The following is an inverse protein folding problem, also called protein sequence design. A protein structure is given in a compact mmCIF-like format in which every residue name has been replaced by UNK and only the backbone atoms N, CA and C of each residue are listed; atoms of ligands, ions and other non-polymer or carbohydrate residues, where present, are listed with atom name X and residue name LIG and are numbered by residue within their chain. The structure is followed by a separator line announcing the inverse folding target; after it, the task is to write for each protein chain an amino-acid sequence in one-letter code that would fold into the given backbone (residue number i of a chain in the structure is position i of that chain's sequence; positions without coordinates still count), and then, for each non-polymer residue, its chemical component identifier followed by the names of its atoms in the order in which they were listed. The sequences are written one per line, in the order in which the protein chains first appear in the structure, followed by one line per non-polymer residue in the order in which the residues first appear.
data_IF_464760321374
#
_entry.id   IF_464760321374
#
_cell.length_a   1.000
_cell.length_b   1.000
_cell.length_c   1.000
_cell.angle_alpha   90.00
_cell.angle_beta   90.00
_cell.angle_gamma   90.00
#
_symmetry.space_group_name_H-M   'P 1'
#
loop_
_entity.id
_entity.type
_entity.pdbx_description
1 polymer ?
#
# COMPACT_ATOMS: atom_id res chain seq x y z
N UNK A 1 -2.14 30.21 27.07
CA UNK A 1 -1.26 29.26 25.82
C UNK A 1 -1.42 28.31 25.33
N UNK A 2 -1.55 28.57 23.90
CA UNK A 2 -2.49 27.95 22.66
C UNK A 2 -1.86 26.56 22.83
N UNK A 3 -3.41 25.92 22.67
CA UNK A 3 -3.39 24.04 21.42
C UNK A 3 -4.64 24.10 20.73
N UNK A 4 -4.95 24.73 19.74
CA UNK A 4 -5.49 24.74 18.76
C UNK A 4 -5.12 23.68 17.76
N UNK A 5 -5.53 22.23 18.08
CA UNK A 5 -4.99 21.16 17.53
C UNK A 5 -6.22 20.93 16.23
N UNK A 6 -6.03 21.44 15.44
CA UNK A 6 -6.73 21.33 14.15
C UNK A 6 -7.12 20.12 14.02
N UNK A 7 -8.19 19.21 13.68
CA UNK A 7 -8.60 18.06 13.03
C UNK A 7 -8.10 16.83 13.25
N UNK A 8 -8.21 16.23 15.23
CA UNK A 8 -8.01 15.04 15.38
C UNK A 8 -9.07 14.28 14.80
N UNK A 9 -9.11 13.80 13.98
CA UNK A 9 -10.86 12.83 13.96
C UNK A 9 -10.11 10.94 14.90
N UNK A 10 -10.47 11.36 15.99
CA UNK A 10 -10.68 10.35 16.88
C UNK A 10 -9.32 9.21 17.26
N UNK A 11 -9.07 9.20 18.56
CA UNK A 11 -7.80 8.56 18.76
C UNK A 11 -8.68 7.01 19.31
N UNK A 12 -8.00 5.84 19.07
CA UNK A 12 -8.18 4.45 19.39
C UNK A 12 -6.48 3.84 19.25
N UNK A 13 -5.30 3.89 20.00
CA UNK A 13 -4.43 2.81 19.55
C UNK A 13 -4.45 1.28 20.66
N UNK A 14 -5.57 0.65 19.19
CA UNK A 14 -5.55 -0.99 19.57
C UNK A 14 -6.12 -1.83 18.42
N UNK A 15 -4.99 -2.84 18.02
CA UNK A 15 -5.04 -3.53 16.92
C UNK A 15 -4.67 -3.38 16.12
N UNK A 16 -3.76 -3.50 15.27
CA UNK A 16 -2.89 -3.79 14.30
C UNK A 16 -3.40 -3.11 12.90
N UNK A 17 -3.52 -1.96 12.87
CA UNK A 17 -4.25 -1.33 11.21
C UNK A 17 -3.36 -1.34 10.49
N UNK A 18 -3.27 -2.51 10.19
CA UNK A 18 -2.23 -3.13 8.55
C UNK A 18 -2.42 -2.45 7.45
N UNK A 19 -1.68 -1.33 7.40
CA UNK A 19 -1.58 -0.42 5.88
C UNK A 19 -1.26 -1.38 5.09
N UNK A 20 -1.51 -1.40 3.58
CA UNK A 20 -0.95 -2.03 2.57
C UNK A 20 0.20 -1.04 2.00
N UNK A 21 1.67 -0.83 2.40
CA UNK A 21 2.46 -0.33 1.75
C UNK A 21 2.53 -0.42 0.65
N UNK A 22 2.69 0.12 -0.40
CA UNK A 22 3.16 0.29 -1.73
C UNK A 22 4.28 0.38 -2.51
N UNK A 23 5.71 0.75 -1.00
CA UNK A 23 6.49 1.25 -1.71
C UNK A 23 7.49 -0.10 -1.67
N UNK A 24 7.17 -1.09 -2.67
CA UNK A 24 8.57 -2.13 -2.90
C UNK A 24 8.81 -2.13 -3.97
N UNK A 25 10.18 -2.07 -4.11
CA UNK A 25 11.28 -2.08 -4.63
C UNK A 25 10.99 -3.35 -5.84
N UNK A 26 11.22 -2.75 -7.07
CA UNK A 26 10.68 -3.62 -8.65
C UNK A 26 11.57 -4.64 -8.40
N UNK A 27 11.88 -5.17 -7.95
CA UNK A 27 12.57 -6.67 -8.00
C UNK A 27 12.45 -7.39 -6.87
N UNK A 28 11.75 -7.11 -5.67
CA UNK A 28 10.55 -7.78 -4.82
C UNK A 28 8.94 -7.47 -5.38
N UNK A 29 8.54 -6.79 -6.47
CA UNK A 29 7.25 -6.86 -6.37
C UNK A 29 6.96 -8.07 -7.06
N UNK A 30 5.59 -8.84 -6.16
CA UNK A 30 4.71 -9.79 -6.43
C UNK A 30 4.05 -9.35 -7.84
N UNK A 31 4.25 -9.98 -8.75
CA UNK A 31 2.86 -9.88 -9.30
C UNK A 31 1.42 -10.37 -9.45
N UNK A 32 0.65 -8.77 -9.41
CA UNK A 32 -0.75 -8.98 -8.60
C UNK A 32 -1.24 -9.25 -9.97
N UNK A 33 -1.11 -8.57 -11.22
CA UNK A 33 -2.36 -8.58 -12.46
C UNK A 33 -1.91 -9.03 -13.36
N UNK A 34 -1.66 -8.55 -14.62
CA UNK A 34 -1.41 -8.62 -16.13
C UNK A 34 -0.36 -7.63 -16.83
N UNK A 35 0.44 -7.97 -17.78
CA UNK A 35 1.17 -7.18 -17.96
C UNK A 35 0.25 -6.16 -18.80
N UNK A 36 0.34 -4.97 -19.09
CA UNK A 36 -0.07 -3.46 -19.68
C UNK A 36 -1.68 -4.00 -19.12
N UNK A 37 -1.88 -4.20 -17.50
CA UNK A 37 -3.15 -3.84 -16.98
C UNK A 37 -2.84 -2.25 -16.81
N UNK A 38 -4.28 -1.64 -16.58
CA UNK A 38 -4.34 -0.20 -16.05
C UNK A 38 -4.68 -0.05 -14.48
N UNK A 39 -3.89 1.49 -14.22
CA UNK A 39 -3.70 1.66 -12.37
C UNK A 39 -5.52 1.01 -12.34
N UNK A 40 -6.74 1.54 -13.02
CA UNK A 40 -8.15 1.15 -12.79
C UNK A 40 -8.31 -0.18 -12.32
N UNK A 41 -8.24 -1.55 -12.94
CA UNK A 41 -7.87 -2.70 -12.83
C UNK A 41 -7.03 -3.36 -11.70
N UNK A 42 -5.84 -2.67 -11.22
CA UNK A 42 -5.02 -3.20 -10.64
C UNK A 42 -5.43 -2.89 -9.56
N UNK A 43 -5.90 -1.18 -8.92
CA UNK A 43 -6.52 -0.59 -7.81
C UNK A 43 -7.82 -1.59 -7.44
N UNK A 44 -8.62 -2.32 -8.95
CA UNK A 44 -10.11 -2.85 -8.31
C UNK A 44 -9.34 -4.50 -7.99
N UNK A 45 -7.91 -4.82 -7.66
CA UNK A 45 -7.62 -5.97 -7.27
C UNK A 45 -6.93 -5.99 -6.01
N UNK A 46 -7.34 -4.54 -5.03
CA UNK A 46 -6.88 -3.97 -4.09
C UNK A 46 -5.01 -3.99 -4.16
N UNK A 47 -4.75 -4.01 -5.16
CA UNK A 47 -2.95 -4.17 -5.33
C UNK A 47 -2.49 -2.50 -5.55
N UNK A 48 -1.24 -2.35 -5.85
CA UNK A 48 -0.51 -1.17 -5.94
C UNK A 48 -0.36 -1.03 -7.54
N UNK A 49 -0.38 0.12 -7.89
CA UNK A 49 0.18 0.51 -9.15
C UNK A 49 1.16 1.31 -9.29
N UNK A 50 2.30 0.81 -10.10
CA UNK A 50 3.76 2.10 -10.20
C UNK A 50 4.00 1.81 -11.91
N UNK A 51 3.62 3.02 -12.51
CA UNK A 51 4.18 3.17 -13.82
C UNK A 51 5.63 3.26 -13.87
N UNK A 52 6.11 3.77 -13.04
CA UNK A 52 7.37 4.55 -12.79
C UNK A 52 8.34 3.53 -13.09
N UNK A 53 8.74 2.17 -13.31
CA UNK A 53 9.79 1.59 -13.63
C UNK A 53 9.50 0.60 -14.44
N UNK A 54 10.55 0.61 -15.88
CA UNK A 54 9.83 -0.80 -16.60
C UNK A 54 10.73 -1.60 -16.53
N UNK A 55 10.32 -2.82 -17.49
CA UNK A 55 10.48 -4.23 -17.19
C UNK A 55 10.46 -4.77 -15.57
N UNK A 56 9.48 -4.44 -14.78
CA UNK A 56 8.77 -4.57 -13.85
C UNK A 56 7.65 -5.17 -13.69
N UNK A 57 6.45 -6.03 -13.19
CA UNK A 57 5.20 -5.62 -13.18
C UNK A 57 4.94 -4.08 -12.68
N UNK A 58 3.91 -3.52 -13.07
CA UNK A 58 3.23 -2.24 -12.73
C UNK A 58 2.51 -2.25 -11.69
N UNK A 59 1.65 -3.87 -11.74
CA UNK A 59 0.64 -3.87 -10.73
C UNK A 59 1.43 -5.43 -9.91
N UNK A 60 1.39 -4.59 -8.32
CA UNK A 60 2.23 -5.70 -7.41
C UNK A 60 1.21 -5.75 -6.23
N UNK A 61 1.28 -6.62 -5.55
CA UNK A 61 0.99 -6.92 -4.16
C UNK A 61 1.79 -5.85 -3.17
N UNK A 62 0.46 -5.11 -2.45
CA UNK A 62 1.94 -4.47 -0.91
C UNK A 62 1.87 -5.20 -0.45
N UNK A 63 3.12 -4.85 0.63
CA UNK A 63 3.64 -5.72 1.74
C UNK A 63 2.92 -5.27 2.86
N UNK A 64 2.28 -5.80 3.30
CA UNK A 64 1.42 -5.51 4.58
C UNK A 64 2.66 -5.93 6.06
N UNK A 65 2.56 -5.34 6.59
CA UNK A 65 3.57 -5.48 7.63
C UNK A 65 2.51 -6.37 8.33
N UNK A 66 2.97 -7.27 8.49
CA UNK A 66 1.75 -8.47 8.91
C UNK A 66 2.81 -8.09 10.58
N UNK A 67 1.77 -7.79 11.48
CA UNK A 67 2.38 -7.38 12.76
C UNK A 67 2.88 -8.96 13.25
N UNK A 68 3.64 -8.86 13.30
CA UNK A 68 4.57 -10.29 14.33
C UNK A 68 4.61 -10.17 15.51
N UNK A 69 3.05 -10.39 16.22
CA UNK A 69 3.40 -10.56 17.62
C UNK A 69 3.66 -11.51 18.24
N UNK A 70 4.41 -11.47 18.85
CA UNK A 70 4.76 -12.50 20.07
C UNK A 70 3.91 -12.31 21.04
#
# INVERSE_FOLDING_TARGET
VEATKSSVKHLRPSSSQKTPFCNVPGRLRQNCGFPGITELECSALQCCFDSNQIGVPWCYQPIQEDGYEC
#
